data_IF_096613383117
#
_entry.id   IF_096613383117
#
_cell.length_a   1.000
_cell.length_b   1.000
_cell.length_c   1.000
_cell.angle_alpha   90.00
_cell.angle_beta   90.00
_cell.angle_gamma   90.00
#
_symmetry.space_group_name_H-M   'P 1'
#
loop_
_entity.id
_entity.type
_entity.pdbx_description
1 polymer ?
#
# COMPACT_ATOMS: atom_id res chain seq x y z
N UNK A 1 -10.89 13.94 -16.45
CA UNK A 1 -10.19 14.46 -14.99
C UNK A 1 -10.12 13.65 -14.13
N UNK A 2 -9.18 12.67 -13.77
CA UNK A 2 -8.94 11.30 -13.16
C UNK A 2 -8.76 11.71 -11.53
N UNK A 3 -9.12 12.91 -11.27
CA UNK A 3 -9.51 12.87 -9.36
C UNK A 3 -10.57 12.06 -8.67
N UNK A 4 -9.60 11.28 -8.12
CA UNK A 4 -10.66 10.26 -7.37
C UNK A 4 -11.53 11.33 -6.04
N UNK A 5 -11.54 12.42 -5.48
CA UNK A 5 -11.92 12.86 -4.83
C UNK A 5 -13.37 13.34 -4.37
N UNK A 6 -14.01 13.90 -5.42
CA UNK A 6 -15.72 13.49 -5.95
C UNK A 6 -16.33 12.38 -5.59
N UNK A 7 -15.32 10.97 -5.92
CA UNK A 7 -16.19 9.74 -6.02
C UNK A 7 -15.81 9.20 -4.49
N UNK A 8 -14.52 9.55 -4.11
CA UNK A 8 -14.51 9.08 -2.54
C UNK A 8 -15.27 9.63 -1.61
N UNK A 9 -15.59 11.01 -1.80
CA UNK A 9 -16.30 11.52 -1.13
C UNK A 9 -17.67 11.27 -1.32
N UNK A 10 -18.18 10.67 -2.09
CA UNK A 10 -19.83 10.00 -2.29
C UNK A 10 -19.70 8.99 -1.74
N UNK A 11 -18.84 8.39 -1.70
CA UNK A 11 -19.08 7.40 -0.41
C UNK A 11 -18.71 7.28 1.24
N UNK A 12 -18.86 8.85 1.76
CA UNK A 12 -18.45 8.77 2.79
C UNK A 12 -20.12 8.20 3.56
N UNK A 13 -19.78 8.18 4.61
CA UNK A 13 -21.41 7.61 5.85
C UNK A 13 -21.67 6.36 5.15
N UNK A 14 -21.50 5.81 4.02
CA UNK A 14 -22.08 4.38 3.78
C UNK A 14 -21.55 3.79 4.76
N UNK A 15 -22.19 2.82 5.18
CA UNK A 15 -22.00 1.60 5.90
C UNK A 15 -21.53 0.44 5.03
N UNK A 16 -20.67 -0.37 5.55
CA UNK A 16 -20.55 -1.45 4.48
C UNK A 16 -20.32 -1.29 2.98
N UNK A 17 -19.57 0.01 2.65
CA UNK A 17 -18.93 0.40 1.64
C UNK A 17 -17.58 0.83 1.77
N UNK A 18 -16.69 0.00 1.01
CA UNK A 18 -14.73 0.61 0.68
C UNK A 18 -14.66 1.03 -1.14
N UNK A 19 -14.02 2.24 -0.92
CA UNK A 19 -13.19 2.47 -2.10
C UNK A 19 -12.47 1.60 -2.71
N UNK A 20 -11.91 0.95 -3.77
CA UNK A 20 -11.21 0.41 -4.51
C UNK A 20 -9.94 0.73 -5.39
N UNK A 21 -9.04 0.84 -5.39
CA UNK A 21 -8.07 1.11 -6.16
C UNK A 21 -7.30 -0.49 -6.88
N UNK A 22 -7.00 -0.42 -8.34
CA UNK A 22 -6.21 -1.27 -8.73
C UNK A 22 -4.58 -0.83 -9.09
N UNK A 23 -3.75 -1.61 -8.54
CA UNK A 23 -2.33 -1.60 -8.15
C UNK A 23 -1.48 -2.10 -9.11
N UNK A 24 -1.98 -2.62 -10.21
CA UNK A 24 -1.14 -3.74 -11.64
C UNK A 24 -2.41 -3.97 -12.78
N UNK A 25 -1.01 -5.14 -12.95
CA UNK A 25 -2.07 -5.84 -14.02
C UNK A 25 -0.96 -6.74 -14.74
N UNK A 26 -1.12 -7.48 -15.69
CA UNK A 26 0.02 -8.21 -16.66
C UNK A 26 0.52 -7.61 -17.59
N UNK A 27 0.36 -5.97 -17.46
CA UNK A 27 1.15 -5.35 -18.28
C UNK A 27 1.72 -3.93 -17.86
N UNK A 28 2.86 -3.44 -17.96
CA UNK A 28 3.85 -2.66 -17.43
C UNK A 28 2.71 -1.14 -17.30
N UNK A 29 1.56 -0.53 -18.07
CA UNK A 29 1.03 0.65 -18.07
C UNK A 29 -0.28 0.26 -17.32
N UNK A 30 -0.30 -0.95 -16.90
CA UNK A 30 -1.86 -1.05 -15.65
C UNK A 30 -0.86 -1.00 -14.38
N UNK A 31 0.00 -0.61 -14.00
CA UNK A 31 0.82 -0.41 -12.61
C UNK A 31 0.47 1.34 -12.49
N UNK A 32 -0.39 1.94 -11.71
CA UNK A 32 -0.44 3.21 -11.52
C UNK A 32 0.93 4.01 -11.13
N UNK A 33 1.25 5.30 -11.17
CA UNK A 33 2.09 5.61 -10.79
C UNK A 33 1.86 5.97 -8.90
N UNK A 34 3.22 6.10 -8.02
CA UNK A 34 3.40 6.34 -7.04
C UNK A 34 1.95 7.14 -6.70
N UNK A 35 2.28 8.56 -6.89
CA UNK A 35 1.35 9.57 -7.07
C UNK A 35 -0.28 9.53 -6.91
N UNK A 36 -0.50 8.95 -7.57
CA UNK A 36 -2.07 8.26 -7.95
C UNK A 36 -2.47 7.41 -7.00
N UNK A 37 -1.82 6.63 -6.31
CA UNK A 37 -1.90 5.55 -5.27
C UNK A 37 -1.90 6.25 -3.91
N UNK A 38 -0.90 7.49 -3.99
CA UNK A 38 -0.79 8.63 -2.90
C UNK A 38 -1.97 9.24 -2.80
N UNK A 39 -2.79 9.69 -3.85
CA UNK A 39 -3.77 10.71 -4.64
C UNK A 39 -4.98 10.24 -3.76
N UNK A 40 -5.36 8.24 -3.85
CA UNK A 40 -6.10 7.92 -3.68
C UNK A 40 -6.56 7.67 -1.99
N UNK A 41 -5.33 7.36 -1.89
CA UNK A 41 -5.23 6.90 -0.46
C UNK A 41 -5.37 7.69 0.42
N UNK A 42 -4.91 9.39 0.64
CA UNK A 42 -4.97 10.70 0.98
C UNK A 42 -6.62 10.88 1.05
N UNK A 43 -7.06 10.89 0.05
CA UNK A 43 -8.16 11.21 -0.52
C UNK A 43 -9.22 10.41 0.22
N UNK A 44 -9.07 8.81 0.57
CA UNK A 44 -9.62 7.99 1.43
C UNK A 44 -10.04 8.81 3.03
N UNK A 45 -8.22 8.65 3.67
CA UNK A 45 -7.94 9.25 4.46
C UNK A 45 -8.77 9.97 4.80
N UNK A 46 -9.07 11.32 4.20
CA UNK A 46 -9.48 13.08 4.63
C UNK A 46 -11.14 12.07 4.30
N UNK A 47 -11.68 11.40 3.62
CA UNK A 47 -12.99 11.34 3.67
C UNK A 47 -13.74 10.43 4.98
N UNK A 48 -12.54 10.29 5.10
CA UNK A 48 -13.00 9.09 6.41
C UNK A 48 -13.61 7.40 5.53
N UNK A 49 -13.03 7.04 4.41
CA UNK A 49 -13.73 6.12 3.70
C UNK A 49 -12.82 4.90 3.61
N UNK A 50 -12.89 3.61 3.97
CA UNK A 50 -12.18 2.58 4.43
C UNK A 50 -11.88 2.41 2.52
N UNK A 51 -10.76 1.89 2.49
CA UNK A 51 -10.38 1.15 1.01
C UNK A 51 -9.76 -0.28 0.89
N UNK A 52 -9.36 -1.09 -0.33
CA UNK A 52 -9.43 -2.13 -0.39
C UNK A 52 -8.00 -1.77 -1.91
N UNK A 53 -7.11 -2.32 -1.52
CA UNK A 53 -6.11 -2.20 -2.81
C UNK A 53 -5.90 -3.51 -3.59
N UNK A 54 -6.13 -3.84 -4.90
CA UNK A 54 -6.19 -4.96 -5.97
C UNK A 54 -5.64 -5.28 -7.32
N UNK A 55 -4.78 -6.38 -7.35
CA UNK A 55 -4.06 -6.45 -8.19
C UNK A 55 -2.46 -6.05 -8.08
N UNK A 56 -1.25 -6.54 -8.74
CA UNK A 56 0.16 -6.11 -8.19
C UNK A 56 0.92 -6.15 -6.82
N UNK A 57 0.12 -6.52 -5.54
CA UNK A 57 0.66 -6.38 -4.48
C UNK A 57 1.21 -7.59 -4.03
N UNK A 58 2.12 -8.38 -5.09
CA UNK A 58 2.54 -9.28 -4.45
C UNK A 58 3.82 -9.55 -3.71
N UNK A 59 4.62 -8.83 -3.42
CA UNK A 59 5.69 -8.21 -2.96
C UNK A 59 5.80 -7.39 -1.59
N UNK A 60 5.88 -7.81 -0.56
CA UNK A 60 6.47 -7.05 0.50
C UNK A 60 6.86 -5.01 0.05
N UNK A 61 7.93 -5.21 -0.38
CA UNK A 61 8.29 -3.98 -0.63
C UNK A 61 8.29 -3.59 -2.19
N UNK A 62 8.26 -2.45 -3.02
CA UNK A 62 8.54 -2.03 -4.28
C UNK A 62 9.67 -2.83 -4.94
N UNK A 63 9.41 -2.80 -6.30
CA UNK A 63 10.88 -2.91 -6.76
C UNK A 63 10.40 -3.73 -8.18
N UNK A 64 11.51 -3.64 -9.22
CA UNK A 64 11.15 -4.53 -10.61
C UNK A 64 10.91 -6.22 -10.41
N UNK A 65 9.77 -6.11 -10.81
CA UNK A 65 9.34 -7.86 -10.67
C UNK A 65 8.63 -8.47 -11.78
N UNK A 66 8.70 -9.67 -12.43
CA UNK A 66 7.76 -10.63 -13.52
C UNK A 66 6.56 -9.87 -13.28
N UNK A 67 5.98 -9.48 -14.63
CA UNK A 67 4.28 -9.51 -13.99
C UNK A 67 3.47 -10.58 -14.71
N UNK A 68 4.19 -11.52 -14.48
CA UNK A 68 3.18 -12.93 -15.49
C UNK A 68 4.79 -14.46 -14.81
N UNK A 69 3.81 -15.10 -15.19
CA UNK A 69 5.09 -16.62 -14.63
C UNK A 69 5.68 -17.06 -16.15
N UNK A 70 5.28 -16.08 -17.29
CA UNK A 70 6.02 -17.07 -18.74
C UNK A 70 7.42 -17.10 -18.32
N UNK A 71 7.89 -17.94 -19.50
CA UNK A 71 9.26 -18.12 -19.35
C UNK A 71 10.16 -16.77 -19.69
N UNK A 72 9.85 -15.62 -20.26
CA UNK A 72 10.16 -14.09 -20.35
C UNK A 72 9.17 -13.50 -20.58
N UNK A 73 8.66 -13.07 -19.56
CA UNK A 73 8.01 -11.81 -18.82
C UNK A 73 7.95 -10.53 -18.87
N UNK A 74 7.47 -9.90 -19.11
CA UNK A 74 7.31 -8.23 -19.08
C UNK A 74 7.53 -8.34 -17.44
N UNK A 75 8.62 -7.08 -17.20
CA UNK A 75 8.78 -6.99 -15.90
C UNK A 75 8.51 -5.35 -15.44
N UNK A 76 7.88 -4.83 -14.21
CA UNK A 76 7.80 -3.41 -14.39
C UNK A 76 8.00 -3.21 -12.73
N UNK A 77 8.09 -2.08 -12.45
CA UNK A 77 8.27 -1.73 -10.66
C UNK A 77 6.96 -1.77 -10.58
N UNK A 78 6.54 -2.65 -9.41
CA UNK A 78 5.42 -3.15 -8.61
C UNK A 78 4.86 -2.23 -7.14
N UNK A 79 4.44 -2.03 -6.51
CA UNK A 79 4.43 -1.66 -5.36
C UNK A 79 4.86 -2.84 -4.35
N UNK A 80 4.69 -2.43 -3.23
CA UNK A 80 5.32 -2.88 -2.45
C UNK A 80 3.91 -3.05 -1.16
N UNK A 81 3.38 -4.13 -0.85
CA UNK A 81 1.80 -4.05 0.08
C UNK A 81 2.69 -3.62 1.52
N UNK A 82 3.57 -3.78 1.92
CA UNK A 82 4.33 -3.09 3.08
C UNK A 82 4.18 -2.00 3.05
N UNK A 83 4.93 -0.76 2.06
CA UNK A 83 4.53 0.18 1.43
C UNK A 83 3.67 0.86 1.82
N UNK A 84 2.09 -0.29 1.10
CA UNK A 84 0.88 0.67 1.16
C UNK A 84 0.16 0.79 2.67
N UNK A 85 0.63 -0.71 3.49
CA UNK A 85 -0.02 -0.67 4.72
C UNK A 85 0.58 0.37 5.82
N UNK A 86 1.94 0.86 5.75
CA UNK A 86 2.43 1.46 6.61
C UNK A 86 2.34 3.19 6.23
N UNK A 87 2.30 3.14 5.02
CA UNK A 87 1.90 4.51 4.29
C UNK A 87 0.21 4.77 4.43
N UNK A 88 -0.67 3.77 3.99
CA UNK A 88 -1.84 3.94 4.67
C UNK A 88 -1.99 4.23 6.30
N UNK A 89 -1.81 3.87 6.88
CA UNK A 89 -1.66 3.67 8.25
C UNK A 89 -0.90 5.14 8.81
N UNK A 90 0.36 5.78 8.22
CA UNK A 90 1.32 6.84 8.92
C UNK A 90 -0.27 7.94 8.31
N UNK A 91 -0.54 8.16 7.24
CA UNK A 91 -1.37 9.12 6.27
C UNK A 91 -3.00 9.29 7.14
N UNK A 92 -3.21 8.18 7.60
CA UNK A 92 -4.24 8.16 8.44
C UNK A 92 -4.52 8.21 10.08
N UNK A 93 -3.43 8.30 10.28
CA UNK A 93 -2.92 9.11 11.45
C UNK A 93 -1.91 10.49 10.99
N UNK A 94 -2.19 10.90 10.42
CA UNK A 94 -1.72 12.69 10.01
C UNK A 94 -0.43 12.25 10.58
N UNK A 95 0.34 11.32 10.82
CA UNK A 95 2.01 11.56 10.78
C UNK A 95 3.24 12.14 9.70
N UNK A 96 2.58 11.71 8.31
CA UNK A 96 3.02 11.95 7.01
C UNK A 96 1.98 12.77 6.40
N UNK A 97 2.41 13.87 4.85
CA UNK A 97 1.22 14.09 4.33
C UNK A 97 1.86 13.67 3.10
N UNK A 98 0.85 14.17 2.31
CA UNK A 98 0.67 13.43 0.53
C UNK A 98 2.17 13.45 -0.18
N UNK A 99 2.52 14.02 0.08
CA UNK A 99 4.22 14.00 -0.54
C UNK A 99 4.98 13.25 -0.31
N UNK A 100 5.19 12.84 1.35
CA UNK A 100 5.68 12.24 2.01
C UNK A 100 5.54 10.72 1.58
N UNK A 101 3.82 10.39 1.83
CA UNK A 101 3.54 9.30 1.10
C UNK A 101 4.15 8.78 0.11
N UNK A 102 3.72 9.41 -1.07
CA UNK A 102 4.79 8.62 -2.41
C UNK A 102 6.33 8.67 -2.42
N UNK A 103 6.69 9.61 -1.39
CA UNK A 103 8.05 9.11 -1.09
C UNK A 103 8.34 7.62 -0.25
N UNK A 104 7.36 7.05 0.53
CA UNK A 104 7.51 6.14 1.14
C UNK A 104 6.53 5.01 -0.02
N UNK A 105 5.96 5.11 -0.27
CA UNK A 105 5.46 4.14 -1.58
C UNK A 105 6.39 3.80 -2.33
N UNK A 106 7.10 4.69 -2.98
CA UNK A 106 8.77 4.61 -4.16
C UNK A 106 9.59 3.99 -3.06
N UNK A 107 9.56 4.05 -2.00
CA UNK A 107 10.70 2.60 -1.22
C UNK A 107 10.86 1.38 -1.70
N UNK A 108 12.01 1.57 -1.94
CA UNK A 108 12.94 0.09 -2.73
C UNK A 108 13.70 -0.95 -1.35
N UNK A 109 13.96 -0.34 -0.30
CA UNK A 109 14.99 -0.39 0.50
C UNK A 109 14.07 -1.26 1.64
N UNK A 110 13.83 -2.36 2.10
CA UNK A 110 13.56 -2.86 2.94
C UNK A 110 14.00 -2.82 4.35
N UNK A 111 15.16 -2.30 5.00
CA UNK A 111 16.21 -2.12 5.95
C UNK A 111 15.56 -0.47 5.83
N UNK A 112 14.70 0.32 4.98
CA UNK A 112 14.23 1.47 5.70
C UNK A 112 12.75 1.34 6.28
N UNK A 113 12.29 0.12 6.30
CA UNK A 113 11.27 -0.53 7.28
C UNK A 113 12.18 -1.01 8.91
N UNK A 114 11.83 -0.54 9.92
CA UNK A 114 12.61 -1.07 11.07
C UNK A 114 11.42 -1.25 12.17
N UNK A 115 11.46 -2.64 12.64
CA UNK A 115 10.63 -3.10 13.39
C UNK A 115 11.25 -2.77 14.70
N UNK A 116 10.57 -2.01 15.78
CA UNK A 116 11.44 -1.78 16.97
C UNK A 116 10.68 -2.43 18.23
N UNK A 117 11.49 -2.44 19.29
CA UNK A 117 10.77 -3.63 20.46
C UNK A 117 9.98 -2.86 21.14
N UNK A 118 9.65 -1.89 20.99
CA UNK A 118 8.57 -1.07 21.48
C UNK A 118 7.54 -1.27 20.76
N UNK A 119 7.40 -2.27 20.19
CA UNK A 119 6.01 -2.48 19.08
C UNK A 119 5.54 -1.34 18.30
N UNK A 120 6.57 -1.41 17.49
CA UNK A 120 6.18 -0.23 16.27
C UNK A 120 7.07 0.12 14.79
N UNK A 121 6.36 0.56 14.02
CA UNK A 121 7.15 0.69 13.00
C UNK A 121 8.00 2.06 12.26
N UNK A 122 9.09 2.08 11.70
CA UNK A 122 9.54 3.06 11.72
C UNK A 122 10.32 3.06 10.70
N UNK A 123 9.25 4.33 9.72
CA UNK A 123 10.43 4.46 8.32
C UNK A 123 10.68 5.94 8.08
N UNK A 124 12.00 6.09 8.20
CA UNK A 124 12.99 7.31 8.05
C UNK A 124 13.02 8.32 9.09
N UNK A 125 12.39 7.59 10.52
CA UNK A 125 12.17 8.55 11.98
C UNK A 125 10.97 8.99 12.07
N UNK A 126 10.04 8.54 10.91
CA UNK A 126 9.00 8.99 11.45
C UNK A 126 8.14 7.32 11.56
N UNK A 127 7.65 7.37 12.97
CA UNK A 127 7.33 6.08 14.00
C UNK A 127 5.75 6.03 13.64
N UNK A 128 5.40 4.86 14.04
CA UNK A 128 3.86 4.29 13.69
C UNK A 128 3.70 2.92 14.59
N UNK A 129 2.79 3.27 15.98
CA UNK A 129 3.01 2.33 16.96
C UNK A 129 1.74 1.20 16.58
N UNK A 130 2.29 0.39 16.96
CA UNK A 130 1.38 -0.94 16.46
C UNK A 130 -0.37 -1.02 16.52
N UNK A 131 -0.65 -0.37 17.70
CA UNK A 131 -2.22 0.45 17.92
C UNK A 131 -2.91 0.79 17.09
N UNK A 132 -2.42 1.57 16.30
CA UNK A 132 -2.32 2.06 15.00
C UNK A 132 -2.28 1.89 13.91
N UNK A 133 -1.37 0.88 13.78
CA UNK A 133 -1.52 0.09 12.08
C UNK A 133 -2.55 -1.15 12.74
N UNK A 134 -2.81 -1.44 14.05
CA UNK A 134 -4.07 -2.53 14.08
C UNK A 134 -5.32 -1.73 13.45
N UNK A 135 -5.80 -0.75 14.40
CA UNK A 135 -6.74 0.35 13.82
C UNK A 135 -6.90 0.27 12.50
N UNK A 136 -5.60 0.98 11.92
CA UNK A 136 -5.92 1.12 10.34
C UNK A 136 -6.09 0.14 9.69
N UNK A 137 -5.56 -1.14 9.84
CA UNK A 137 -5.36 -2.23 8.99
C UNK A 137 -7.48 -2.85 9.23
N UNK A 138 -8.14 -2.55 10.59
CA UNK A 138 -9.49 -2.98 10.83
C UNK A 138 -10.39 -2.11 9.92
N UNK A 139 -10.08 -0.81 9.84
CA UNK A 139 -11.25 0.45 9.72
C UNK A 139 -10.81 1.24 8.99
N UNK A 140 -9.78 0.80 7.64
CA UNK A 140 -9.15 1.93 7.00
C UNK A 140 -8.61 1.28 5.81
N UNK A 141 -7.30 0.51 6.10
CA UNK A 141 -7.13 -0.31 5.10
C UNK A 141 -7.04 -1.60 4.68
N UNK A 142 -8.47 -1.85 4.46
CA UNK A 142 -9.11 -3.38 4.93
C UNK A 142 -8.52 -4.96 4.07
N UNK A 143 -7.76 -4.83 3.48
CA UNK A 143 -7.18 -5.15 2.25
C UNK A 143 -6.88 -5.35 1.23
N UNK A 144 -5.64 -6.42 0.78
CA UNK A 144 -5.28 -5.87 -0.40
C UNK A 144 -5.50 -7.68 -1.39
N UNK A 145 -5.75 -7.54 -2.07
CA UNK A 145 -5.46 -8.93 -3.57
C UNK A 145 -3.98 -9.13 -4.06
N UNK A 146 -3.31 -10.40 -3.95
CA UNK A 146 -2.46 -11.17 -4.68
C UNK A 146 -3.01 -12.17 -4.91
N UNK A 147 -2.75 -12.83 -6.66
CA UNK A 147 -2.91 -13.76 -7.07
C UNK A 147 -2.21 -14.66 -6.60
N UNK A 148 -1.38 -14.87 -5.70
CA UNK A 148 -0.73 -15.85 -5.20
C UNK A 148 -0.18 -15.81 -3.77
N UNK A 149 -0.57 -16.85 -2.84
CA UNK A 149 -0.58 -16.84 -1.68
C UNK A 149 0.99 -16.95 -0.92
N UNK A 150 2.01 -18.24 -1.88
CA UNK A 150 3.46 -18.45 -1.57
C UNK A 150 3.81 -16.84 -1.97
N UNK A 151 3.57 -16.35 -2.78
CA UNK A 151 4.93 -15.19 -3.06
C UNK A 151 4.85 -14.46 -2.21
N UNK A 152 3.79 -13.75 -1.58
CA UNK A 152 3.96 -13.34 -0.45
C UNK A 152 4.81 -13.17 0.87
N UNK A 153 4.31 -14.37 1.44
CA UNK A 153 4.99 -15.26 2.49
C UNK A 153 6.53 -15.61 2.25
N UNK A 154 6.80 -16.42 0.85
CA UNK A 154 8.05 -16.53 0.62
C UNK A 154 9.04 -15.67 1.03
N UNK A 155 9.00 -14.09 -0.13
CA UNK A 155 9.22 -12.85 0.08
C UNK A 155 9.57 -12.24 1.15
N UNK A 156 8.62 -12.64 2.24
CA UNK A 156 8.56 -11.93 3.86
C UNK A 156 9.61 -12.81 4.48
N UNK A 157 10.00 -14.41 4.02
CA UNK A 157 10.55 -15.23 4.83
C UNK A 157 12.42 -15.01 4.24
N UNK A 158 12.32 -14.46 3.21
CA UNK A 158 13.47 -14.02 2.33
C UNK A 158 13.77 -12.57 3.07
N UNK A 159 13.20 -11.98 3.57
CA UNK A 159 13.65 -10.93 4.54
C UNK A 159 13.66 -10.71 5.47
N UNK A 160 13.24 -12.01 6.66
CA UNK A 160 13.36 -12.72 7.84
C UNK A 160 12.36 -12.11 8.94
N UNK A 161 11.79 -11.66 8.31
CA UNK A 161 10.24 -11.16 8.78
C UNK A 161 9.12 -11.87 8.98
N UNK A 162 9.35 -13.60 8.40
CA UNK A 162 8.05 -14.39 9.19
C UNK A 162 8.95 -15.99 9.24
#
# INVERSE_FOLDING_TARGET
DDDPRGMIAALAGQDGVCAKIRCGGVKPEMIPPAEQVAGFVAACATAAVPFKATAGLHHPIRGEYPLTYDKNPPKAVMHGFINLVVGAAMIRKRLIDQPTLVELLEETHPKAFELTTDDAIVWRGVKLDLVSLADARERFFIGYGSCSYAEPIDDLRGLGWL
#
